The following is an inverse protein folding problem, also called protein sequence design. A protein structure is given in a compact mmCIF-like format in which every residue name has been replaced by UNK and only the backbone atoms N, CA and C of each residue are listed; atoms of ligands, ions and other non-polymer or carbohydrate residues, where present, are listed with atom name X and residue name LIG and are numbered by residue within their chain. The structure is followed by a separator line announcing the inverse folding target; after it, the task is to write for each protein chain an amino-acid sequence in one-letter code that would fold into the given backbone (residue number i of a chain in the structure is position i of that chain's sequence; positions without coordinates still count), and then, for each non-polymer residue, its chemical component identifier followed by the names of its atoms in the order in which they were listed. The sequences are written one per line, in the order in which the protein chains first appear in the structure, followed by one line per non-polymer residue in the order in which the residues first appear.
data_IF_219122090200
#
_entry.id   IF_219122090200
#
_cell.length_a   1.000
_cell.length_b   1.000
_cell.length_c   1.000
_cell.angle_alpha   90.00
_cell.angle_beta   90.00
_cell.angle_gamma   90.00
#
_symmetry.space_group_name_H-M   'P 1'
#
loop_
_entity.id
_entity.type
_entity.pdbx_description
1 polymer ?
#
# COMPACT_ATOMS: atom_id res chain seq x y z
N UNK A 1 52.95 -23.53 -5.64
CA UNK A 1 52.26 -22.54 -4.96
C UNK A 1 51.14 -22.16 -5.44
N UNK A 2 49.55 -22.41 -4.95
CA UNK A 2 48.33 -22.60 -5.79
C UNK A 2 47.56 -21.07 -5.26
N UNK A 3 47.80 -20.11 -6.17
CA UNK A 3 47.08 -18.70 -6.00
C UNK A 3 45.72 -18.77 -5.61
N UNK A 4 45.05 -18.58 -4.30
CA UNK A 4 44.01 -18.99 -3.99
C UNK A 4 43.32 -17.43 -4.27
N UNK A 5 43.03 -17.57 -5.47
CA UNK A 5 42.38 -15.66 -5.85
C UNK A 5 40.61 -15.64 -4.76
N UNK A 6 40.63 -15.22 -3.68
CA UNK A 6 39.66 -14.93 -3.09
C UNK A 6 38.21 -13.95 -3.84
N UNK A 7 37.14 -14.72 -4.21
CA UNK A 7 36.74 -13.55 -4.87
C UNK A 7 35.54 -12.95 -3.90
N UNK A 8 36.08 -11.59 -4.21
CA UNK A 8 35.40 -10.62 -3.43
C UNK A 8 33.91 -10.73 -3.57
N UNK A 9 33.22 -11.35 -2.82
CA UNK A 9 31.67 -11.38 -2.48
C UNK A 9 31.45 -9.72 -2.34
N UNK A 10 31.03 -8.99 -3.22
CA UNK A 10 30.48 -7.41 -2.82
C UNK A 10 29.29 -7.63 -2.08
N UNK A 11 28.96 -7.66 -1.05
CA UNK A 11 28.03 -7.21 -0.16
C UNK A 11 27.46 -5.97 -0.66
N UNK A 12 26.32 -6.02 -1.49
CA UNK A 12 25.18 -4.78 -1.19
C UNK A 12 24.82 -4.73 -0.02
N UNK A 13 25.18 -3.34 0.72
CA UNK A 13 24.95 -2.81 1.73
C UNK A 13 23.91 -2.07 1.53
N UNK A 14 22.31 -2.27 2.09
CA UNK A 14 21.79 -1.24 1.63
C UNK A 14 21.06 -0.30 3.12
N UNK A 15 21.57 1.38 3.11
CA UNK A 15 21.72 2.13 3.64
C UNK A 15 20.47 2.63 4.00
N UNK A 16 19.90 2.85 5.60
CA UNK A 16 18.82 3.82 5.44
C UNK A 16 18.93 5.56 4.70
N UNK A 17 18.40 5.91 4.38
CA UNK A 17 17.90 7.47 3.76
C UNK A 17 18.48 8.51 4.53
N UNK A 18 18.40 8.50 5.73
CA UNK A 18 18.90 9.13 6.96
C UNK A 18 20.75 9.17 7.02
N UNK A 19 21.12 8.00 6.71
CA UNK A 19 22.11 7.64 6.49
C UNK A 19 23.24 8.18 5.17
N UNK A 20 22.22 8.22 4.33
CA UNK A 20 23.15 8.21 2.88
C UNK A 20 23.10 10.17 3.00
N UNK A 21 21.71 11.03 3.61
CA UNK A 21 21.94 12.52 3.44
C UNK A 21 22.93 12.07 4.61
N UNK A 22 23.19 12.15 5.41
CA UNK A 22 24.43 12.87 6.75
C UNK A 22 25.53 12.29 6.01
N UNK A 23 25.98 11.60 5.21
CA UNK A 23 27.20 11.16 4.62
C UNK A 23 27.63 11.71 3.50
N UNK A 24 26.75 12.35 2.61
CA UNK A 24 26.06 13.09 1.74
C UNK A 24 26.79 14.24 1.99
N UNK A 25 26.56 14.72 2.93
CA UNK A 25 26.67 16.37 3.83
C UNK A 25 28.34 16.15 4.29
N UNK A 26 28.82 15.71 4.79
CA UNK A 26 29.76 15.32 5.39
C UNK A 26 30.67 14.73 4.73
N UNK A 27 30.64 14.07 3.14
CA UNK A 27 31.99 13.62 2.32
C UNK A 27 32.74 15.19 1.88
N UNK A 28 34.04 14.85 1.28
CA UNK A 28 34.71 15.86 1.02
C UNK A 28 34.83 15.51 -0.62
N UNK A 29 33.97 14.66 -1.30
CA UNK A 29 34.43 14.39 -2.33
C UNK A 29 33.52 15.53 -3.56
N UNK A 30 34.14 15.23 -5.39
CA UNK A 30 33.05 15.94 -5.88
C UNK A 30 31.70 15.46 -6.09
N UNK A 31 31.69 13.91 -5.87
CA UNK A 31 29.88 13.56 -5.70
C UNK A 31 29.30 13.85 -4.68
N UNK A 32 30.08 14.02 -3.60
CA UNK A 32 29.27 14.52 -2.46
C UNK A 32 29.16 16.29 -2.53
N UNK A 33 29.89 16.63 -3.06
CA UNK A 33 29.21 18.51 -3.61
C UNK A 33 28.25 18.75 -4.75
N UNK A 34 28.41 17.57 -5.62
CA UNK A 34 27.27 17.48 -6.42
C UNK A 34 25.77 16.70 -5.82
N UNK A 35 25.72 16.38 -4.36
CA UNK A 35 24.73 15.79 -3.82
C UNK A 35 24.48 16.72 -3.29
N UNK A 36 24.84 18.03 -2.24
CA UNK A 36 24.52 19.16 -1.56
C UNK A 36 24.57 20.08 -2.96
N UNK A 37 24.63 19.97 -3.85
CA UNK A 37 24.21 20.70 -5.00
C UNK A 37 22.62 20.74 -4.88
N UNK A 38 22.22 19.12 -5.48
CA UNK A 38 21.32 18.94 -5.74
C UNK A 38 20.34 18.60 -4.78
N UNK A 39 20.73 18.87 -3.47
CA UNK A 39 19.87 18.67 -2.15
C UNK A 39 19.47 20.05 -2.12
N UNK A 40 20.21 20.85 -1.89
CA UNK A 40 20.06 22.31 -1.49
C UNK A 40 19.26 22.52 -2.56
N UNK A 41 18.99 22.68 -4.38
CA UNK A 41 17.97 22.81 -5.24
C UNK A 41 16.78 22.32 -4.64
N UNK A 42 17.00 21.01 -4.05
CA UNK A 42 15.22 20.72 -3.91
C UNK A 42 14.68 21.40 -2.70
N UNK A 43 15.82 21.46 -1.93
CA UNK A 43 15.20 22.10 -0.54
C UNK A 43 14.83 23.29 -1.02
N UNK A 44 15.27 24.43 -1.57
CA UNK A 44 15.14 25.35 -2.03
C UNK A 44 13.60 25.43 -3.23
N UNK A 45 13.94 24.76 -3.73
CA UNK A 45 12.17 25.05 -4.29
C UNK A 45 11.23 24.44 -3.07
N UNK A 46 11.17 23.86 -2.43
CA UNK A 46 10.69 22.96 -1.62
C UNK A 46 10.13 24.46 -0.69
N UNK A 47 11.03 24.92 -0.07
CA UNK A 47 10.96 26.13 0.62
C UNK A 47 10.35 27.12 -0.22
N UNK A 48 10.23 27.84 -1.10
CA UNK A 48 9.81 28.70 -2.07
C UNK A 48 8.29 28.11 -2.82
N UNK A 49 8.38 27.51 -3.38
CA UNK A 49 7.26 26.46 -3.53
C UNK A 49 6.22 26.12 -3.17
N UNK A 50 6.34 25.37 -1.71
CA UNK A 50 5.80 24.49 -0.55
C UNK A 50 5.94 23.04 -1.32
N UNK A 51 6.68 22.72 -2.36
CA UNK A 51 6.60 21.12 -3.35
C UNK A 51 8.05 21.45 -4.05
N UNK A 52 8.47 19.84 -3.79
CA UNK A 52 9.85 19.60 -4.67
C UNK A 52 9.36 18.34 -5.53
N UNK A 53 9.66 18.49 -6.81
CA UNK A 53 9.31 17.57 -8.11
C UNK A 53 10.13 16.67 -8.35
N UNK A 54 10.28 15.03 -7.94
CA UNK A 54 10.66 14.53 -9.22
C UNK A 54 10.48 14.38 -10.59
N UNK A 55 10.96 15.13 -11.56
CA UNK A 55 11.27 15.52 -12.85
C UNK A 55 11.22 13.87 -13.71
N UNK A 56 11.58 12.94 -13.09
CA UNK A 56 12.09 12.20 -13.82
C UNK A 56 11.03 11.18 -13.43
N UNK A 57 9.92 10.46 -12.16
CA UNK A 57 9.27 10.29 -12.14
C UNK A 57 7.79 10.41 -13.36
N UNK A 58 7.40 11.85 -13.24
CA UNK A 58 6.74 12.63 -14.14
C UNK A 58 7.06 12.23 -15.24
N UNK A 59 8.07 12.46 -16.14
CA UNK A 59 8.09 11.69 -17.45
C UNK A 59 7.93 10.23 -17.35
N UNK A 60 8.07 9.68 -16.89
CA UNK A 60 7.97 7.83 -17.02
C UNK A 60 6.73 7.82 -16.94
N UNK A 61 5.72 8.34 -16.31
CA UNK A 61 4.16 8.41 -15.73
C UNK A 61 3.44 9.05 -17.25
N UNK A 62 3.97 9.87 -17.82
CA UNK A 62 3.48 10.67 -18.72
C UNK A 62 4.03 9.83 -20.13
N UNK A 63 4.93 9.02 -20.48
CA UNK A 63 5.17 7.94 -21.29
C UNK A 63 4.54 6.69 -21.31
N UNK A 64 4.21 6.07 -20.01
CA UNK A 64 3.36 5.14 -20.18
C UNK A 64 1.74 5.11 -20.09
N UNK A 65 1.75 6.75 -19.88
CA UNK A 65 0.25 7.49 -20.46
C UNK A 65 0.19 7.28 -22.01
N UNK A 66 1.07 8.09 -22.42
CA UNK A 66 1.16 7.93 -24.15
C UNK A 66 1.17 6.68 -24.64
N UNK A 67 1.49 5.50 -23.98
CA UNK A 67 2.06 4.14 -24.59
C UNK A 67 0.26 3.73 -23.94
N UNK A 68 -0.05 3.95 -23.23
CA UNK A 68 -1.49 3.42 -22.77
C UNK A 68 -2.83 4.13 -24.19
N UNK A 69 -2.73 5.16 -24.49
CA UNK A 69 -3.74 6.33 -25.39
C UNK A 69 -3.09 5.69 -26.72
N UNK A 70 -2.25 5.42 -27.08
CA UNK A 70 -1.25 4.78 -28.63
C UNK A 70 -2.41 3.09 -28.41
N UNK A 71 -1.92 2.60 -27.60
CA UNK A 71 -2.56 0.89 -27.72
C UNK A 71 -4.16 1.31 -27.98
N UNK A 72 -4.96 1.97 -26.98
CA UNK A 72 -6.13 2.56 -27.31
C UNK A 72 -6.52 3.06 -28.30
N UNK A 73 -5.99 4.20 -29.14
CA UNK A 73 -5.87 4.21 -30.66
C UNK A 73 -6.11 3.04 -31.56
N UNK A 74 -5.07 2.20 -31.45
CA UNK A 74 -4.71 1.37 -32.19
C UNK A 74 -6.03 0.26 -32.33
N UNK A 75 -6.62 -0.27 -31.32
CA UNK A 75 -7.80 -0.68 -30.56
C UNK A 75 -9.13 -0.36 -31.37
N UNK A 76 -9.08 0.85 -31.27
CA UNK A 76 -9.90 2.17 -31.97
C UNK A 76 -10.22 1.92 -33.38
N UNK A 77 -9.05 2.21 -33.97
CA UNK A 77 -8.63 1.65 -35.44
C UNK A 77 -8.38 0.78 -36.28
N UNK A 78 -8.72 -0.11 -35.47
CA UNK A 78 -8.64 -1.80 -35.87
C UNK A 78 -9.93 -2.08 -35.84
N UNK A 79 -10.83 -1.77 -35.21
CA UNK A 79 -12.20 -2.51 -35.43
C UNK A 79 -13.46 -1.73 -35.54
N UNK A 80 -14.59 -2.04 -35.78
CA UNK A 80 -15.88 -1.57 -35.36
C UNK A 80 -16.27 -1.66 -34.46
N UNK A 81 -15.98 -1.07 -33.18
CA UNK A 81 -16.33 -0.76 -31.84
C UNK A 81 -17.58 -0.47 -31.77
N UNK A 82 -18.13 -1.35 -31.00
CA UNK A 82 -19.70 -1.80 -30.30
C UNK A 82 -19.73 -0.48 -29.37
N UNK A 83 -20.96 0.20 -29.03
CA UNK A 83 -21.54 0.86 -28.09
C UNK A 83 -20.88 0.83 -26.59
N UNK A 84 -20.98 -0.93 -26.40
CA UNK A 84 -20.54 -1.21 -25.12
C UNK A 84 -19.34 -1.55 -25.20
N UNK A 85 -18.74 -2.57 -26.15
CA UNK A 85 -16.85 -1.97 -25.74
C UNK A 85 -16.18 -0.49 -25.63
N UNK A 86 -16.98 0.87 -26.52
CA UNK A 86 -16.53 1.58 -25.75
C UNK A 86 -16.91 2.02 -24.82
N UNK A 87 -17.73 1.93 -24.32
CA UNK A 87 -17.89 2.06 -23.29
C UNK A 87 -17.13 1.50 -21.89
N UNK A 88 -16.67 0.32 -21.96
CA UNK A 88 -16.05 -0.45 -21.59
C UNK A 88 -14.41 0.19 -21.57
N UNK A 89 -13.85 0.78 -23.29
CA UNK A 89 -12.73 1.43 -22.55
C UNK A 89 -12.47 2.73 -22.20
N UNK A 90 -13.49 3.39 -21.82
CA UNK A 90 -13.67 5.21 -21.45
C UNK A 90 -13.57 4.48 -20.01
N UNK A 91 -14.20 3.56 -19.45
CA UNK A 91 -14.50 2.85 -18.10
C UNK A 91 -12.93 2.95 -17.44
N UNK A 92 -11.98 1.83 -18.43
CA UNK A 92 -10.57 1.86 -18.53
C UNK A 92 -9.95 2.90 -18.31
N UNK A 93 -9.66 3.92 -19.30
CA UNK A 93 -9.11 5.13 -19.24
C UNK A 93 -9.30 5.79 -18.45
N UNK A 94 -11.05 6.03 -17.81
CA UNK A 94 -11.05 6.84 -16.52
C UNK A 94 -10.76 6.08 -15.00
N UNK A 95 -10.31 4.77 -15.16
CA UNK A 95 -9.95 4.54 -13.47
C UNK A 95 -8.57 4.52 -13.53
N UNK A 96 -7.79 4.02 -14.94
CA UNK A 96 -6.26 4.09 -14.81
C UNK A 96 -5.88 5.63 -14.96
N UNK A 97 -6.93 6.98 -15.18
CA UNK A 97 -6.40 8.12 -15.15
C UNK A 97 -6.72 8.77 -13.61
N UNK A 98 -7.75 8.00 -12.87
CA UNK A 98 -7.51 7.75 -10.99
C UNK A 98 -6.69 7.60 -10.81
N UNK A 99 -5.93 5.98 -10.83
CA UNK A 99 -5.11 5.50 -10.14
C UNK A 99 -3.31 6.39 -10.61
N UNK A 100 -3.44 7.04 -11.36
CA UNK A 100 -2.35 8.09 -11.69
C UNK A 100 -2.62 9.00 -11.00
N UNK A 101 -3.37 9.83 -10.84
CA UNK A 101 -3.90 11.27 -9.88
C UNK A 101 -3.55 10.91 -8.66
N UNK A 102 -4.55 9.78 -7.96
CA UNK A 102 -4.07 9.04 -6.66
C UNK A 102 -2.37 8.98 -6.13
N UNK A 103 -1.31 8.37 -7.21
CA UNK A 103 -0.41 7.67 -6.80
C UNK A 103 0.05 9.46 -6.64
N UNK A 104 -0.09 10.29 -7.68
CA UNK A 104 0.70 11.67 -7.64
C UNK A 104 0.24 12.18 -6.67
N UNK A 105 -0.78 12.69 -5.86
CA UNK A 105 -1.46 12.87 -5.08
C UNK A 105 -0.86 12.76 -3.46
N UNK A 106 -0.53 11.10 -3.84
CA UNK A 106 0.14 10.41 -2.51
C UNK A 106 1.71 10.78 -2.59
N UNK A 107 2.36 11.00 -3.49
CA UNK A 107 3.97 11.21 -4.14
C UNK A 107 4.04 12.62 -3.43
N UNK A 108 2.93 14.00 -3.37
CA UNK A 108 2.86 14.50 -2.73
C UNK A 108 2.43 15.26 -1.11
N UNK A 109 2.03 14.24 -1.19
CA UNK A 109 1.54 14.06 0.53
C UNK A 109 0.27 14.75 0.45
N UNK A 110 -0.67 15.04 -0.65
CA UNK A 110 -1.64 15.47 -0.89
C UNK A 110 -3.06 14.77 -1.09
N UNK A 111 -3.00 13.18 -0.76
CA UNK A 111 -3.75 12.35 -0.26
C UNK A 111 -4.63 12.35 0.77
N UNK A 112 -5.63 13.38 0.78
CA UNK A 112 -6.36 13.60 1.70
C UNK A 112 -7.76 12.15 1.58
N UNK A 113 -7.95 11.77 3.12
CA UNK A 113 -9.29 11.13 2.98
C UNK A 113 -10.26 11.26 3.29
N UNK A 114 -11.01 11.16 2.31
CA UNK A 114 -12.49 12.00 1.98
C UNK A 114 -13.48 10.92 2.11
N UNK A 115 -14.48 11.30 2.84
CA UNK A 115 -15.82 10.19 3.03
C UNK A 115 -15.96 9.23 3.60
N UNK A 116 -14.67 9.32 5.09
CA UNK A 116 -14.74 8.38 5.95
C UNK A 116 -15.66 8.33 7.08
N UNK A 117 -15.99 6.66 7.51
CA UNK A 117 -17.22 6.64 8.46
C UNK A 117 -16.61 6.44 10.06
N UNK A 118 -17.10 7.48 10.63
CA UNK A 118 -16.15 8.10 12.12
C UNK A 118 -17.45 7.12 13.02
N UNK A 119 -18.54 6.77 12.50
CA UNK A 119 -19.55 5.80 12.98
C UNK A 119 -19.09 3.82 13.32
N UNK A 120 -19.25 3.54 14.54
CA UNK A 120 -18.37 2.07 14.43
C UNK A 120 -19.28 1.41 15.45
N UNK A 121 -20.18 0.85 14.61
CA UNK A 121 -21.60 -0.19 14.95
C UNK A 121 -21.07 -1.39 15.85
N UNK A 122 -19.63 -1.60 15.37
CA UNK A 122 -19.41 -2.74 15.37
C UNK A 122 -17.25 -2.57 15.62
N UNK A 123 -17.61 -3.32 17.18
CA UNK A 123 -16.14 -3.24 17.47
C UNK A 123 -15.29 -4.34 17.31
N UNK A 124 -13.85 -4.10 17.00
CA UNK A 124 -13.46 -5.74 16.99
C UNK A 124 -12.84 -5.89 18.05
N UNK A 125 -13.70 -7.22 18.66
CA UNK A 125 -12.18 -8.24 19.96
C UNK A 125 -11.98 -9.41 19.54
N UNK A 126 -10.26 -9.58 20.31
CA UNK A 126 -9.73 -10.75 20.16
C UNK A 126 -10.95 -11.95 19.86
N UNK A 127 -11.68 -12.22 20.51
CA UNK A 127 -12.69 -13.40 20.84
C UNK A 127 -13.14 -13.46 19.51
N UNK A 128 -14.55 -12.41 19.19
CA UNK A 128 -15.16 -12.13 18.12
C UNK A 128 -14.18 -12.40 16.50
N UNK A 129 -12.60 -11.83 16.93
CA UNK A 129 -11.86 -11.92 15.66
C UNK A 129 -11.21 -13.85 15.32
N UNK A 130 -11.20 -13.88 16.35
CA UNK A 130 -10.85 -15.82 16.16
C UNK A 130 -12.20 -16.35 16.26
N UNK A 131 -13.09 -16.09 16.88
CA UNK A 131 -14.16 -17.12 15.85
C UNK A 131 -14.65 -16.74 14.18
N UNK A 132 -14.48 -15.83 14.21
CA UNK A 132 -14.58 -15.32 12.43
C UNK A 132 -13.26 -16.25 12.01
N UNK A 133 -12.14 -16.28 12.50
CA UNK A 133 -10.77 -17.10 11.80
C UNK A 133 -11.83 -18.44 12.15
N UNK A 134 -12.30 -18.93 12.84
CA UNK A 134 -12.72 -20.78 12.93
C UNK A 134 -13.34 -21.12 12.06
N UNK A 135 -14.64 -20.24 11.42
CA UNK A 135 -15.43 -20.31 9.92
C UNK A 135 -14.31 -20.16 8.70
N UNK A 136 -13.09 -19.43 9.27
CA UNK A 136 -12.41 -19.36 7.71
C UNK A 136 -11.84 -20.49 7.54
N UNK A 137 -10.79 -21.44 8.89
CA UNK A 137 -10.41 -22.26 9.00
C UNK A 137 -11.55 -23.59 8.46
N UNK A 138 -12.94 -23.56 8.74
CA UNK A 138 -13.08 -24.82 8.75
C UNK A 138 -13.71 -24.72 7.05
N UNK A 139 -13.92 -23.55 6.38
CA UNK A 139 -13.97 -23.40 5.18
C UNK A 139 -12.57 -23.27 4.34
N UNK A 140 -11.57 -23.15 4.12
CA UNK A 140 -10.34 -23.13 3.03
C UNK A 140 -9.17 -23.39 4.27
N UNK A 141 -9.13 -23.84 5.13
CA UNK A 141 -7.60 -24.59 5.99
C UNK A 141 -7.67 -25.69 5.53
N UNK A 142 -6.61 -25.57 4.29
CA UNK A 142 -5.92 -26.67 3.79
C UNK A 142 -4.75 -27.36 4.38
N UNK A 143 -3.71 -26.15 5.32
CA UNK A 143 -2.70 -26.64 6.19
C UNK A 143 -3.50 -26.94 7.77
N UNK A 144 -2.94 -27.95 8.26
CA UNK A 144 -2.92 -28.07 10.09
C UNK A 144 -2.61 -26.77 10.54
N UNK A 145 -1.64 -26.28 10.18
CA UNK A 145 -1.07 -24.99 10.79
C UNK A 145 -1.52 -23.43 10.45
N UNK A 146 -2.65 -23.69 9.16
CA UNK A 146 -3.38 -22.50 8.81
C UNK A 146 -4.59 -21.83 10.17
N UNK A 147 -4.12 -20.76 10.31
CA UNK A 147 -4.59 -19.56 11.51
C UNK A 147 -3.83 -20.43 13.30
N UNK A 148 -3.03 -20.86 13.34
CA UNK A 148 -2.30 -21.29 14.35
C UNK A 148 -1.88 -20.18 14.55
N UNK A 149 -2.26 -19.22 16.24
CA UNK A 149 -0.97 -18.59 16.34
C UNK A 149 0.15 -18.60 16.91
N UNK A 150 1.15 -18.01 16.87
CA UNK A 150 2.95 -18.48 16.75
C UNK A 150 2.72 -17.98 18.63
N UNK A 151 1.78 -16.74 18.74
CA UNK A 151 2.44 -15.68 20.42
C UNK A 151 1.03 -14.81 20.24
N UNK A 152 1.43 -14.09 21.35
CA UNK A 152 -0.36 -13.01 21.39
C UNK A 152 0.10 -11.93 20.61
N UNK A 153 0.97 -11.92 19.09
CA UNK A 153 0.99 -10.48 18.45
C UNK A 153 -0.42 -9.91 18.01
N UNK A 154 -1.14 -11.23 17.87
CA UNK A 154 -2.52 -11.12 17.14
C UNK A 154 -2.83 -10.50 17.88
N UNK A 155 -3.60 -10.91 19.43
CA UNK A 155 -4.11 -10.19 20.67
C UNK A 155 -3.75 -8.87 20.16
N UNK A 156 -2.56 -8.49 20.53
CA UNK A 156 -2.15 -7.08 20.13
C UNK A 156 -1.80 -6.50 19.25
N UNK A 157 -2.32 -6.53 17.76
CA UNK A 157 -2.61 -5.58 16.68
C UNK A 157 -3.97 -5.89 17.03
N UNK A 158 -4.75 -6.47 17.11
CA UNK A 158 -6.42 -6.08 17.98
C UNK A 158 -6.60 -4.81 18.77
N UNK A 159 -5.69 -5.03 19.63
CA UNK A 159 -5.54 -3.87 20.65
C UNK A 159 -5.34 -2.31 20.34
N UNK A 160 -4.43 -2.44 19.29
CA UNK A 160 -3.84 -1.58 18.28
C UNK A 160 -4.26 -0.76 17.90
N UNK A 161 -5.23 -1.23 16.94
CA UNK A 161 -6.37 -0.42 16.19
C UNK A 161 -6.97 0.93 17.03
N UNK A 162 -7.42 0.70 18.12
CA UNK A 162 -7.94 1.07 19.13
C UNK A 162 -7.35 1.86 20.54
N UNK A 163 -5.96 2.37 19.70
CA UNK A 163 -4.75 2.60 20.94
C UNK A 163 -5.35 4.28 20.59
N UNK A 164 -5.03 4.78 22.20
CA UNK A 164 -5.91 6.56 22.26
C UNK A 164 -4.39 6.87 22.35
N UNK A 165 -3.91 8.53 21.71
CA UNK A 165 -2.92 9.66 22.15
C UNK A 165 -3.92 10.43 22.43
N UNK A 166 -3.41 11.25 24.15
CA UNK A 166 -4.29 12.36 24.44
C UNK A 166 -5.54 12.38 24.71
N UNK A 167 -6.14 11.16 24.63
CA UNK A 167 -7.37 10.54 24.79
C UNK A 167 -8.00 11.05 23.27
N UNK A 168 -7.54 11.15 22.42
CA UNK A 168 -8.26 10.39 20.96
C UNK A 168 -7.54 9.34 20.06
N UNK A 169 -8.59 8.92 19.41
CA UNK A 169 -8.30 7.61 18.69
C UNK A 169 -7.16 7.84 17.60
N UNK A 170 -6.02 7.10 17.80
CA UNK A 170 -5.19 7.12 16.43
C UNK A 170 -5.96 6.80 15.28
N UNK A 171 -6.68 6.12 15.57
CA UNK A 171 -7.28 5.20 13.80
C UNK A 171 -8.98 6.35 14.18
N UNK A 172 -9.35 7.13 13.86
CA UNK A 172 -10.69 7.52 14.24
C UNK A 172 -11.84 6.65 13.32
N UNK A 173 -11.35 6.43 12.23
CA UNK A 173 -12.41 5.82 11.12
C UNK A 173 -12.71 4.48 11.23
N UNK A 174 -13.62 4.10 10.73
CA UNK A 174 -13.36 2.36 10.44
C UNK A 174 -12.74 1.74 9.17
N UNK A 175 -12.57 3.16 7.70
CA UNK A 175 -11.34 2.44 6.92
C UNK A 175 -9.71 2.73 7.91
N UNK A 176 -9.36 3.90 8.70
CA UNK A 176 -8.25 3.53 8.85
C UNK A 176 -7.92 2.25 9.81
N UNK A 177 -8.87 2.00 10.55
CA UNK A 177 -9.02 0.55 11.49
C UNK A 177 -8.62 -0.66 11.17
N UNK A 178 -9.62 -0.87 9.70
CA UNK A 178 -9.42 -1.59 8.79
C UNK A 178 -8.37 -2.00 8.01
N UNK A 179 -7.62 -1.16 7.61
CA UNK A 179 -6.32 -0.21 7.17
C UNK A 179 -5.21 -1.16 8.03
N UNK A 180 -5.33 -0.60 9.45
CA UNK A 180 -4.21 -0.99 10.50
C UNK A 180 -4.26 -2.23 10.83
N UNK A 181 -5.67 -3.09 10.60
CA UNK A 181 -5.57 -4.36 10.90
C UNK A 181 -4.67 -5.48 9.76
N UNK A 182 -5.48 -4.94 8.35
CA UNK A 182 -4.58 -5.33 7.35
C UNK A 182 -3.23 -5.55 7.54
N UNK A 183 -2.62 -4.32 7.61
CA UNK A 183 -1.21 -3.88 7.93
C UNK A 183 -0.41 -5.01 8.97
N UNK A 184 -1.07 -4.95 10.31
CA UNK A 184 -0.49 -5.27 11.49
C UNK A 184 -0.29 -6.97 11.32
N UNK A 185 -1.72 -7.55 10.92
CA UNK A 185 -1.82 -8.75 10.61
C UNK A 185 -0.78 -8.99 9.95
N UNK A 186 -0.70 -8.63 8.76
CA UNK A 186 0.59 -8.58 7.94
C UNK A 186 1.93 -9.03 8.18
N UNK A 187 2.11 -7.78 9.09
CA UNK A 187 3.52 -7.72 9.16
C UNK A 187 4.20 -8.25 10.24
N UNK A 188 2.99 -8.83 11.21
CA UNK A 188 3.52 -9.10 12.54
C UNK A 188 3.72 -11.10 12.79
N UNK A 189 2.87 -10.98 11.50
CA UNK A 189 3.36 -12.85 11.10
C UNK A 189 2.51 -13.50 12.33
N UNK A 190 1.76 -13.22 13.02
CA UNK A 190 0.95 -14.05 14.13
C UNK A 190 0.87 -14.95 13.91
N UNK A 191 0.87 -15.79 12.86
CA UNK A 191 0.05 -17.16 12.62
C UNK A 191 1.35 -17.83 11.93
N UNK A 192 1.14 -19.19 12.45
CA UNK A 192 2.08 -20.33 11.67
C UNK A 192 1.59 -20.09 10.15
N UNK A 193 0.82 -20.22 9.43
CA UNK A 193 0.12 -20.27 7.90
C UNK A 193 -0.95 -19.17 8.00
N UNK A 194 -0.91 -19.11 7.01
CA UNK A 194 -1.62 -18.00 6.20
C UNK A 194 -2.14 -16.64 6.27
N UNK A 195 -1.03 -16.09 6.84
CA UNK A 195 -1.27 -14.31 7.43
C UNK A 195 -1.76 -13.52 6.23
N UNK A 196 -1.53 -13.67 5.32
CA UNK A 196 -1.84 -12.47 4.29
C UNK A 196 -3.37 -12.92 3.63
N UNK A 197 -3.47 -14.20 3.78
CA UNK A 197 -5.37 -14.72 3.80
C UNK A 197 -6.13 -13.97 4.34
N UNK A 198 -5.64 -14.52 5.91
CA UNK A 198 -6.33 -14.18 7.27
C UNK A 198 -6.12 -12.38 7.63
N UNK A 199 -4.99 -11.57 7.44
CA UNK A 199 -5.58 -10.48 7.04
C UNK A 199 -6.44 -9.68 6.27
N UNK A 200 -6.08 -10.32 4.91
CA UNK A 200 -7.68 -9.90 4.28
C UNK A 200 -8.40 -10.07 4.16
N UNK A 201 -8.91 -11.11 5.37
CA UNK A 201 -10.04 -11.85 5.49
C UNK A 201 -10.51 -10.90 6.51
N UNK A 202 -9.87 -10.34 7.62
CA UNK A 202 -10.24 -9.47 8.96
C UNK A 202 -10.47 -8.41 8.24
N UNK A 203 -9.84 -7.78 7.74
CA UNK A 203 -10.04 -6.68 6.85
C UNK A 203 -11.39 -6.34 6.17
N UNK A 204 -11.42 -7.65 5.38
CA UNK A 204 -13.39 -7.47 4.69
C UNK A 204 -14.26 -7.60 5.81
N UNK A 205 -13.93 -8.37 6.59
CA UNK A 205 -14.99 -9.00 7.73
C UNK A 205 -15.59 -7.54 8.56
N UNK A 206 -14.34 -6.82 8.95
CA UNK A 206 -14.08 -5.70 10.03
C UNK A 206 -15.05 -4.48 9.32
N UNK A 207 -14.73 -4.46 7.51
CA UNK A 207 -15.75 -3.50 7.02
C UNK A 207 -16.69 -4.00 6.85
N UNK A 208 -17.32 -5.32 6.48
CA UNK A 208 -18.65 -5.99 6.55
C UNK A 208 -19.60 -5.87 7.98
N UNK A 209 -18.93 -5.98 8.67
CA UNK A 209 -19.54 -5.75 10.27
C UNK A 209 -19.78 -4.25 10.17
N UNK A 210 -19.05 -3.20 9.85
CA UNK A 210 -19.41 -1.80 10.10
C UNK A 210 -20.49 -1.44 8.89
N UNK A 211 -20.87 -2.06 7.99
CA UNK A 211 -21.67 -2.15 7.07
C UNK A 211 -21.29 -0.52 5.97
N UNK A 212 -19.62 -1.17 5.65
CA UNK A 212 -18.91 -0.39 4.79
C UNK A 212 -18.58 -0.61 3.71
N UNK A 213 -18.13 -2.04 3.50
CA UNK A 213 -17.89 -3.06 2.41
C UNK A 213 -18.80 -2.73 1.52
N UNK A 214 -19.49 -3.17 1.27
CA UNK A 214 -20.68 -1.84 0.08
C UNK A 214 -21.18 -0.85 -0.05
N UNK A 215 -21.19 -0.38 -1.53
CA UNK A 215 -21.97 0.91 -1.95
C UNK A 215 -23.24 0.56 -2.04
N UNK A 216 -24.10 1.54 -2.28
CA UNK A 216 -25.26 1.77 -1.96
C UNK A 216 -25.91 0.70 -3.38
N UNK A 217 -25.88 0.44 -4.42
CA UNK A 217 -25.87 -0.09 -5.45
C UNK A 217 -25.44 -1.51 -5.48
N UNK A 218 -25.05 -1.79 -4.17
CA UNK A 218 -24.28 -3.60 -3.90
C UNK A 218 -22.73 -4.14 -4.58
N UNK A 219 -22.59 -2.94 -5.07
CA UNK A 219 -21.04 -3.08 -5.41
C UNK A 219 -20.29 -3.08 -4.11
N UNK A 220 -19.33 -3.97 -4.39
CA UNK A 220 -18.16 -4.19 -3.09
C UNK A 220 -17.28 -2.72 -3.38
N UNK A 221 -16.92 -2.00 -2.57
CA UNK A 221 -16.10 -0.51 -2.41
C UNK A 221 -14.61 -1.01 -2.92
N UNK A 222 -13.83 -2.25 -2.12
CA UNK A 222 -13.20 -2.79 -2.70
C UNK A 222 -12.75 -3.66 -3.72
N UNK A 223 -12.44 -3.84 -4.51
CA UNK A 223 -12.38 -5.34 -5.68
C UNK A 223 -11.11 -6.34 -5.08
N UNK A 224 -11.63 -7.35 -5.45
CA UNK A 224 -10.91 -8.80 -5.04
C UNK A 224 -9.46 -8.60 -5.51
N UNK A 225 -9.05 -8.50 -6.72
CA UNK A 225 -7.76 -7.84 -7.54
C UNK A 225 -6.98 -7.09 -6.67
N UNK A 226 -7.63 -5.53 -6.18
CA UNK A 226 -6.55 -4.79 -5.14
C UNK A 226 -6.90 -4.99 -3.98
N UNK A 227 -6.98 -5.91 -3.43
CA UNK A 227 -6.78 -6.64 -1.85
C UNK A 227 -5.78 -7.69 -2.04
N UNK A 228 -5.54 -8.49 -2.95
CA UNK A 228 -4.41 -9.03 -3.28
C UNK A 228 -3.42 -8.52 -3.90
N UNK A 229 -3.63 -7.35 -4.41
CA UNK A 229 -2.23 -6.57 -4.32
C UNK A 229 -1.39 -5.49 -3.07
N UNK A 230 -2.64 -5.28 -2.47
CA UNK A 230 -2.45 -4.55 -1.26
C UNK A 230 -1.75 -5.35 -0.19
N UNK A 231 -1.55 -6.84 -0.37
CA UNK A 231 -1.52 -8.02 0.69
C UNK A 231 0.17 -8.11 0.59
N UNK A 232 1.00 -8.27 -0.66
CA UNK A 232 2.33 -8.06 -0.56
C UNK A 232 3.23 -6.45 -0.47
N UNK A 233 2.55 -5.46 -0.46
CA UNK A 233 3.35 -4.19 -0.53
C UNK A 233 3.17 -3.60 1.24
N UNK A 234 2.50 -4.53 1.84
CA UNK A 234 2.29 -4.63 3.59
C UNK A 234 3.94 -4.89 4.16
N UNK A 235 4.33 -5.97 2.90
CA UNK A 235 5.98 -6.34 3.44
C UNK A 235 7.02 -4.62 3.14
N UNK A 236 6.95 -4.31 2.46
CA UNK A 236 8.16 -3.34 1.90
C UNK A 236 8.42 -1.81 2.26
N UNK A 237 7.58 -1.68 3.80
CA UNK A 237 7.20 -0.72 4.19
C UNK A 237 7.28 -0.36 6.15
#
# INVERSE_FOLDING_TARGET
ALSSAASDVYKRQIYNLDVIISVGYRVKSPRGTQFRIWANKVLKEYLIKGYAVNNQAKAEQLEELKKTVRLLSHVLAAKEVTKSEAVGLLRVITDYTYGLDTLDRYDYQQLEVSATTSEEPFRATYENAMAALQVLRDKFGGSSLFGHEKDQSFQSSIGAIYQTFNGEDLYPTVEEKAAMLLYLVTKNHSFSDGNKRIAAFLFLWFMEKNGILYNADGTKRIGDNALVALTPVSYTH
#
